data_IF_168408728839
#
_entry.id   IF_168408728839
#
_cell.length_a   1.000
_cell.length_b   1.000
_cell.length_c   1.000
_cell.angle_alpha   90.00
_cell.angle_beta   90.00
_cell.angle_gamma   90.00
#
_symmetry.space_group_name_H-M   'P 1'
#
loop_
_entity.id
_entity.type
_entity.pdbx_description
1 polymer ?
#
# COMPACT_ATOMS: atom_id res chain seq x y z
N UNK A 1 -71.08 38.17 -2.98
CA UNK A 1 -69.68 37.81 -2.04
C UNK A 1 -69.03 36.35 -2.16
N UNK A 2 -68.36 35.83 -3.26
CA UNK A 2 -67.86 34.29 -3.40
C UNK A 2 -66.72 34.82 -3.28
N UNK A 3 -65.67 34.22 -2.20
CA UNK A 3 -64.14 34.60 -1.86
C UNK A 3 -63.59 33.27 -2.24
N UNK A 4 -62.81 33.18 -3.07
CA UNK A 4 -62.39 32.47 -4.07
C UNK A 4 -60.66 32.33 -3.19
N UNK A 5 -61.12 31.01 -2.73
CA UNK A 5 -59.09 30.47 -1.98
C UNK A 5 -58.79 29.85 -2.67
N UNK A 6 -57.19 30.64 -3.18
CA UNK A 6 -56.56 30.02 -4.05
C UNK A 6 -55.54 28.99 -3.46
N UNK A 7 -55.28 27.89 -2.98
CA UNK A 7 -54.30 26.75 -2.76
C UNK A 7 -53.37 26.91 -3.24
N UNK A 8 -52.41 27.51 -2.90
CA UNK A 8 -50.94 26.97 -3.73
C UNK A 8 -50.36 25.76 -2.96
N UNK A 9 -50.04 24.86 -4.23
CA UNK A 9 -48.93 23.52 -3.99
C UNK A 9 -47.57 24.01 -4.23
N UNK A 10 -46.79 23.86 -3.40
CA UNK A 10 -45.58 24.22 -3.20
C UNK A 10 -45.00 22.41 -3.56
N UNK A 11 -44.65 22.27 -4.76
CA UNK A 11 -44.26 20.73 -4.94
C UNK A 11 -42.59 21.37 -4.47
N UNK A 12 -42.37 20.30 -3.94
CA UNK A 12 -40.82 19.77 -3.00
C UNK A 12 -39.89 19.33 -4.09
N UNK A 13 -39.36 19.66 -5.01
CA UNK A 13 -38.42 18.95 -5.84
C UNK A 13 -37.19 18.40 -4.98
N UNK A 14 -37.36 17.27 -4.47
CA UNK A 14 -36.13 16.45 -3.96
C UNK A 14 -35.10 16.36 -4.86
N UNK A 15 -33.85 16.93 -5.06
CA UNK A 15 -32.75 16.86 -5.56
C UNK A 15 -32.21 15.35 -5.11
N UNK A 16 -32.29 14.44 -5.51
CA UNK A 16 -31.62 13.33 -5.33
C UNK A 16 -30.74 13.27 -5.68
N UNK A 17 -29.16 13.90 -5.00
CA UNK A 17 -28.00 13.63 -5.70
C UNK A 17 -27.64 12.32 -6.03
N UNK A 18 -27.25 11.27 -6.91
CA UNK A 18 -26.97 10.23 -7.02
C UNK A 18 -25.54 10.48 -7.06
N UNK A 19 -25.20 9.33 -5.41
CA UNK A 19 -23.61 9.03 -5.36
C UNK A 19 -23.27 8.39 -6.09
N UNK A 20 -22.29 9.08 -7.44
CA UNK A 20 -21.70 8.20 -8.21
C UNK A 20 -20.62 7.62 -7.58
N UNK A 21 -20.98 6.29 -7.32
CA UNK A 21 -19.52 5.47 -6.88
C UNK A 21 -18.56 5.50 -8.28
N UNK A 22 -17.51 5.86 -8.05
CA UNK A 22 -15.84 5.34 -8.62
C UNK A 22 -16.12 3.97 -8.43
N UNK A 23 -16.08 3.48 -9.64
CA UNK A 23 -15.47 1.70 -9.63
C UNK A 23 -14.40 1.81 -9.78
N UNK A 24 -13.69 0.46 -9.65
CA UNK A 24 -12.35 0.13 -9.53
C UNK A 24 -11.46 -0.01 -10.81
N UNK A 25 -11.03 0.75 -11.03
CA UNK A 25 -10.28 1.50 -12.50
C UNK A 25 -8.72 1.33 -12.21
N UNK A 26 -8.22 0.45 -13.46
CA UNK A 26 -6.74 0.86 -14.15
C UNK A 26 -6.64 2.12 -14.72
N UNK A 27 -5.44 2.69 -13.72
CA UNK A 27 -5.07 4.23 -14.37
C UNK A 27 -4.26 4.14 -14.88
N UNK A 28 -3.52 5.17 -15.74
CA UNK A 28 -2.27 4.59 -16.78
C UNK A 28 -1.90 6.36 -16.40
N UNK A 29 -0.85 6.25 -15.82
CA UNK A 29 -0.02 7.89 -15.79
C UNK A 29 0.98 7.77 -16.61
N UNK A 30 1.43 9.21 -17.47
CA UNK A 30 2.32 8.95 -17.74
C UNK A 30 3.32 9.68 -16.84
N UNK A 31 4.93 9.71 -17.17
CA UNK A 31 5.93 9.39 -16.18
C UNK A 31 7.41 9.79 -17.03
N UNK A 32 8.00 9.10 -17.14
CA UNK A 32 9.60 9.62 -17.39
C UNK A 32 9.57 9.75 -18.81
N UNK A 33 10.34 10.52 -19.53
CA UNK A 33 10.05 10.60 -21.19
C UNK A 33 9.60 9.30 -21.52
N UNK A 34 8.29 9.59 -22.42
CA UNK A 34 7.83 8.13 -23.33
C UNK A 34 7.40 6.92 -22.47
N UNK A 35 7.24 6.91 -20.90
CA UNK A 35 7.33 5.94 -20.18
C UNK A 35 5.94 6.17 -19.36
N UNK A 36 5.43 5.04 -19.29
CA UNK A 36 3.74 4.90 -18.42
C UNK A 36 3.79 4.17 -17.22
N UNK A 37 3.09 4.23 -16.05
CA UNK A 37 3.06 3.92 -15.18
C UNK A 37 1.34 3.46 -14.81
N UNK A 38 1.09 2.14 -14.27
CA UNK A 38 -0.31 1.79 -14.13
C UNK A 38 -0.62 1.69 -12.87
N UNK A 39 -1.72 1.64 -12.39
CA UNK A 39 -2.34 1.57 -10.91
C UNK A 39 -3.68 0.92 -10.65
N UNK A 40 -3.78 0.17 -9.97
CA UNK A 40 -5.07 0.02 -9.94
C UNK A 40 -5.99 0.32 -8.79
N UNK A 41 -6.86 1.37 -9.01
CA UNK A 41 -7.33 2.23 -8.21
C UNK A 41 -8.72 1.55 -7.31
N UNK A 42 -8.76 1.43 -6.48
CA UNK A 42 -10.19 1.09 -5.71
C UNK A 42 -10.57 2.00 -4.72
N UNK A 43 -11.04 3.07 -4.78
CA UNK A 43 -11.87 4.36 -3.77
C UNK A 43 -12.59 3.33 -2.96
N UNK A 44 -12.52 4.48 -2.03
CA UNK A 44 -13.71 4.49 -0.64
C UNK A 44 -13.88 5.25 -0.09
N UNK A 45 -15.58 5.60 -0.43
CA UNK A 45 -15.67 7.33 0.43
C UNK A 45 -15.65 7.59 1.74
N UNK A 46 -15.31 8.47 2.16
CA UNK A 46 -14.63 8.73 3.69
C UNK A 46 -13.54 7.99 4.00
N UNK A 47 -12.51 7.55 3.06
CA UNK A 47 -11.62 6.83 3.23
C UNK A 47 -10.86 7.82 4.62
N UNK A 48 -10.39 7.35 5.81
CA UNK A 48 -9.01 7.54 6.34
C UNK A 48 -7.56 7.70 5.84
N UNK A 49 -7.71 6.96 5.31
CA UNK A 49 -5.76 6.98 4.29
C UNK A 49 -6.15 6.71 3.13
N UNK A 50 -5.23 6.77 1.78
CA UNK A 50 -5.12 6.35 0.57
C UNK A 50 -3.70 5.23 1.08
N UNK A 51 -3.70 3.97 0.36
CA UNK A 51 -2.68 2.84 0.19
C UNK A 51 -1.92 2.63 -0.77
N UNK A 52 -0.89 2.73 -1.21
CA UNK A 52 -0.16 2.67 -2.24
C UNK A 52 0.48 1.40 -2.11
N UNK A 53 -0.16 0.39 -2.61
CA UNK A 53 0.45 -0.82 -2.30
C UNK A 53 1.66 -1.67 -3.48
N UNK A 54 2.92 -1.72 -2.53
CA UNK A 54 4.30 -1.88 -3.15
C UNK A 54 4.25 -3.89 -3.40
N UNK A 55 3.93 -4.06 -4.37
CA UNK A 55 4.32 -5.69 -3.97
C UNK A 55 5.74 -6.52 -4.42
N UNK A 56 5.90 -7.62 -3.64
CA UNK A 56 7.24 -7.88 -3.77
C UNK A 56 7.72 -8.78 -5.19
N UNK A 57 8.48 -9.45 -5.25
CA UNK A 57 9.14 -10.32 -6.23
C UNK A 57 9.72 -8.97 -6.97
N UNK A 58 8.81 -9.71 -8.45
CA UNK A 58 9.46 -8.73 -10.01
C UNK A 58 8.76 -7.41 -9.93
N UNK A 59 7.58 -7.34 -8.77
CA UNK A 59 6.47 -6.03 -8.93
C UNK A 59 5.78 -6.41 -9.52
N UNK A 60 4.48 -5.55 -10.16
CA UNK A 60 3.02 -5.38 -10.91
C UNK A 60 2.46 -5.83 -10.32
N UNK A 61 1.18 -6.08 -10.53
CA UNK A 61 0.24 -6.55 -10.51
C UNK A 61 -0.38 -7.98 -10.95
N UNK A 62 0.26 -8.52 -11.85
CA UNK A 62 0.36 -9.77 -12.26
C UNK A 62 -1.45 -9.50 -13.33
N UNK A 63 -1.45 -8.14 -13.96
CA UNK A 63 -2.70 -7.61 -14.70
C UNK A 63 -3.24 -8.91 -15.49
N UNK A 64 -4.17 -9.36 -15.56
CA UNK A 64 -4.87 -10.47 -16.60
C UNK A 64 -6.68 -10.52 -16.36
N UNK A 65 -6.90 -10.42 -17.50
CA UNK A 65 -8.58 -10.49 -17.92
C UNK A 65 -9.69 -9.46 -16.59
N UNK A 66 -8.96 -8.43 -16.94
CA UNK A 66 -8.91 -6.70 -16.48
C UNK A 66 -9.12 -7.19 -15.32
N UNK A 67 -8.46 -7.82 -14.43
CA UNK A 67 -7.95 -7.42 -12.95
C UNK A 67 -6.81 -7.78 -12.59
N UNK A 68 -5.91 -7.90 -11.42
CA UNK A 68 -4.99 -7.99 -10.70
C UNK A 68 -5.59 -9.33 -10.36
N UNK A 69 -4.04 -10.15 -10.61
CA UNK A 69 -4.53 -11.46 -10.61
C UNK A 69 -3.09 -12.23 -9.52
N UNK A 70 -1.97 -11.34 -9.47
CA UNK A 70 -0.65 -12.04 -9.14
C UNK A 70 -0.85 -12.38 -7.11
N UNK A 71 -0.60 -13.89 -6.54
CA UNK A 71 -0.52 -14.30 -5.69
C UNK A 71 0.33 -13.11 -4.33
N UNK A 72 0.75 -12.33 -4.66
CA UNK A 72 1.44 -11.49 -4.24
C UNK A 72 0.64 -10.81 -2.59
N UNK A 73 0.73 -11.18 -1.68
CA UNK A 73 0.13 -10.80 -0.01
C UNK A 73 -0.92 -9.60 -0.21
N UNK A 74 -0.46 -7.98 -0.91
CA UNK A 74 -1.22 -6.96 -1.00
C UNK A 74 -2.18 -7.03 -1.97
N UNK A 75 -1.91 -7.74 -3.18
CA UNK A 75 -2.67 -8.16 -4.16
C UNK A 75 -4.06 -8.88 -3.65
N UNK A 76 -3.84 -9.90 -3.44
CA UNK A 76 -4.64 -10.77 -2.72
C UNK A 76 -5.62 -10.48 -1.53
N UNK A 77 -4.80 -9.65 -0.75
CA UNK A 77 -5.51 -8.97 0.35
C UNK A 77 -5.87 -7.48 -0.24
N UNK A 78 -6.14 -6.94 -1.43
CA UNK A 78 -6.43 -5.24 -1.93
C UNK A 78 -7.95 -5.43 -0.81
N UNK A 79 -9.21 -5.95 -1.11
CA UNK A 79 -10.56 -5.81 -0.48
C UNK A 79 -10.43 -5.74 1.12
N UNK A 80 -9.74 -6.43 1.13
CA UNK A 80 -9.37 -6.02 2.96
C UNK A 80 -8.61 -4.68 3.53
N UNK A 81 -8.34 -4.19 2.76
CA UNK A 81 -7.82 -2.80 3.17
C UNK A 81 -8.71 -1.83 2.60
N UNK A 82 -9.77 -2.26 1.58
CA UNK A 82 -10.92 -1.19 1.14
C UNK A 82 -11.55 -1.43 2.45
N UNK A 83 -12.16 -2.42 3.08
CA UNK A 83 -12.95 -3.14 4.02
C UNK A 83 -12.53 -2.26 5.24
N UNK A 84 -11.32 -1.65 5.42
CA UNK A 84 -10.80 -1.06 6.89
C UNK A 84 -10.99 0.56 6.67
N UNK A 85 -11.93 0.98 5.22
CA UNK A 85 -11.99 2.05 5.44
C UNK A 85 -10.79 3.09 4.62
N UNK A 86 -10.26 2.46 3.83
CA UNK A 86 -9.13 3.20 3.07
C UNK A 86 -8.87 3.14 1.82
N UNK A 87 -8.95 3.63 0.81
CA UNK A 87 -8.71 3.80 -0.45
C UNK A 87 -7.62 3.16 -1.35
N UNK A 88 -7.17 2.04 -2.25
CA UNK A 88 -6.35 1.47 -2.35
C UNK A 88 -5.72 1.50 -3.48
N UNK A 89 -4.33 2.01 -3.87
CA UNK A 89 -3.84 2.19 -5.18
C UNK A 89 -2.55 1.00 -5.25
N UNK A 90 -3.44 -0.18 -6.12
CA UNK A 90 -2.06 -1.39 -6.29
C UNK A 90 -0.98 -1.09 -7.85
N UNK A 91 0.22 -0.60 -6.99
CA UNK A 91 1.54 -0.11 -8.40
C UNK A 91 1.59 -1.12 -9.25
N UNK A 92 1.74 -0.95 -10.30
CA UNK A 92 1.88 -1.69 -11.57
C UNK A 92 3.45 -1.53 -11.76
N UNK A 93 4.08 -2.32 -12.39
CA UNK A 93 5.32 -1.93 -13.25
C UNK A 93 5.50 -0.90 -14.22
N UNK A 94 6.58 -0.08 -14.62
CA UNK A 94 6.52 0.86 -15.43
C UNK A 94 6.92 0.22 -16.51
N UNK A 95 6.31 1.02 -18.28
CA UNK A 95 6.22 0.87 -19.30
C UNK A 95 7.36 -0.28 -19.48
N UNK A 96 8.63 0.68 -19.50
CA UNK A 96 10.01 -0.23 -19.50
C UNK A 96 10.43 -1.31 -18.57
N UNK A 97 9.73 -1.51 -17.91
CA UNK A 97 10.27 -2.30 -16.64
C UNK A 97 9.52 -3.56 -16.43
N UNK A 98 10.19 -4.88 -16.74
CA UNK A 98 9.21 -6.32 -16.44
C UNK A 98 10.10 -6.58 -15.26
N UNK A 99 10.97 -6.60 -14.58
CA UNK A 99 10.85 -7.15 -12.79
C UNK A 99 12.03 -5.46 -11.98
N UNK A 100 11.31 -5.42 -11.44
CA UNK A 100 12.26 -4.32 -10.69
C UNK A 100 12.70 -4.88 -9.60
N UNK A 101 14.50 -5.52 -9.99
CA UNK A 101 15.76 -5.56 -9.26
C UNK A 101 15.77 -4.54 -7.81
N UNK A 102 16.23 -4.77 -6.96
CA UNK A 102 16.84 -3.87 -5.72
C UNK A 102 17.52 -2.44 -6.17
N UNK A 103 17.92 -2.49 -7.07
CA UNK A 103 18.96 -0.96 -7.81
C UNK A 103 17.95 -0.31 -8.15
N UNK A 104 16.79 -0.63 -9.40
CA UNK A 104 16.42 0.13 -9.60
C UNK A 104 14.63 0.52 -8.48
N UNK A 105 14.20 -0.51 -7.35
CA UNK A 105 13.35 0.08 -6.71
C UNK A 105 14.18 1.33 -5.26
N UNK A 106 15.61 1.67 -5.67
CA UNK A 106 16.09 2.40 -5.05
C UNK A 106 16.35 3.75 -5.91
N UNK A 107 16.00 3.66 -7.45
CA UNK A 107 16.34 4.76 -8.55
C UNK A 107 15.60 6.33 -8.17
N UNK A 108 16.34 7.12 -8.77
CA UNK A 108 15.27 8.52 -8.92
C UNK A 108 14.45 8.24 -10.15
N UNK A 109 14.39 7.08 -11.17
CA UNK A 109 13.63 6.46 -11.90
C UNK A 109 12.28 6.35 -11.61
N UNK A 110 12.58 5.31 -10.70
CA UNK A 110 11.15 4.73 -9.70
C UNK A 110 10.84 5.95 -8.63
N UNK A 111 11.21 6.44 -8.04
CA UNK A 111 11.07 8.02 -7.76
C UNK A 111 10.12 8.77 -8.25
N UNK A 112 10.24 9.39 -9.49
CA UNK A 112 9.86 9.93 -10.58
C UNK A 112 8.32 9.64 -10.96
N UNK A 113 8.20 8.07 -10.93
CA UNK A 113 7.31 7.02 -11.52
C UNK A 113 6.28 7.32 -10.11
N UNK A 114 6.69 7.04 -8.95
CA UNK A 114 5.62 6.92 -7.48
C UNK A 114 5.14 7.89 -7.92
N UNK A 115 6.11 9.75 -7.90
CA UNK A 115 5.44 10.81 -7.71
C UNK A 115 4.62 10.60 -8.76
N UNK A 116 4.12 11.00 -9.52
CA UNK A 116 3.46 11.17 -10.88
C UNK A 116 2.06 10.06 -10.37
N UNK A 117 2.13 9.02 -9.63
CA UNK A 117 1.37 8.43 -9.53
C UNK A 117 0.15 9.02 -7.87
N UNK A 118 1.70 9.19 -6.86
CA UNK A 118 0.65 10.29 -5.94
C UNK A 118 0.06 11.43 -6.44
N UNK A 119 0.90 12.52 -7.64
CA UNK A 119 0.04 13.34 -8.05
C UNK A 119 -1.34 13.24 -8.92
N UNK A 120 -1.75 11.82 -8.92
CA UNK A 120 -2.75 12.02 -9.78
C UNK A 120 -3.75 10.80 -8.98
N UNK A 121 -3.24 10.12 -7.89
CA UNK A 121 -4.15 9.93 -6.88
C UNK A 121 -4.66 11.57 -6.08
N UNK A 122 -3.57 12.35 -5.96
CA UNK A 122 -3.81 13.33 -4.90
C UNK A 122 -5.37 14.07 -5.74
N UNK A 123 -5.70 13.66 -6.96
CA UNK A 123 -6.99 14.79 -8.07
C UNK A 123 -8.02 14.00 -7.44
N UNK A 124 -7.87 12.84 -7.30
CA UNK A 124 -9.24 11.90 -6.31
C UNK A 124 -9.52 11.35 -5.05
N UNK A 125 -8.69 12.16 -4.28
CA UNK A 125 -8.54 12.00 -3.40
C UNK A 125 -8.01 12.99 -2.58
N UNK A 126 -8.12 13.79 -0.86
CA UNK A 126 -7.96 14.10 -0.22
C UNK A 126 -6.74 13.63 0.90
N UNK A 127 -7.28 12.30 1.10
CA UNK A 127 -7.04 11.47 1.91
C UNK A 127 -5.43 11.29 2.19
N UNK A 128 -4.97 11.25 3.39
CA UNK A 128 -3.77 11.30 3.41
C UNK A 128 -2.87 9.45 2.70
N UNK A 129 -1.39 9.92 2.20
CA UNK A 129 -1.23 8.82 1.69
C UNK A 129 -0.12 8.41 2.27
N UNK A 130 -0.31 6.56 2.54
CA UNK A 130 0.39 5.71 3.12
C UNK A 130 1.39 4.55 1.85
N UNK A 131 2.40 4.09 2.15
CA UNK A 131 3.51 3.05 1.78
C UNK A 131 3.04 1.98 2.63
N UNK A 132 2.59 1.08 1.33
CA UNK A 132 2.58 -0.14 2.47
C UNK A 132 3.29 -1.22 0.97
N UNK A 133 4.67 -1.94 1.73
CA UNK A 133 5.64 -2.82 1.17
C UNK A 133 5.66 -3.80 1.01
N UNK A 134 5.53 -5.25 0.72
CA UNK A 134 5.78 -6.25 0.91
C UNK A 134 6.97 -7.41 0.56
N UNK A 135 7.78 -7.87 1.57
CA UNK A 135 9.17 -8.20 0.22
C UNK A 135 10.07 -7.49 0.00
N UNK A 136 10.81 -7.56 -1.49
CA UNK A 136 11.24 -6.74 -2.18
C UNK A 136 10.63 -5.79 -2.62
N UNK A 137 9.05 -5.37 -1.93
CA UNK A 137 8.50 -3.84 -2.11
C UNK A 137 8.75 -3.41 -0.76
N UNK A 138 9.19 -3.74 0.04
CA UNK A 138 9.70 -2.83 1.03
C UNK A 138 11.57 -1.82 0.81
N UNK A 139 11.97 -2.45 -0.24
CA UNK A 139 13.06 -1.74 -0.77
C UNK A 139 12.37 -0.75 -1.29
N UNK A 140 11.90 -1.14 -2.36
CA UNK A 140 10.55 0.27 -2.72
C UNK A 140 9.94 1.19 -1.46
N UNK A 141 9.10 0.66 -0.52
CA UNK A 141 8.75 1.68 0.39
C UNK A 141 9.96 2.40 1.16
N UNK A 142 11.14 1.97 1.54
CA UNK A 142 11.65 2.47 2.39
C UNK A 142 12.39 3.47 1.47
N UNK A 143 12.87 3.75 -0.15
CA UNK A 143 13.39 4.27 -0.54
C UNK A 143 13.01 4.96 -0.64
N UNK A 144 11.68 5.40 -1.33
CA UNK A 144 10.51 6.73 -1.46
C UNK A 144 10.18 7.00 -0.12
N UNK A 145 10.10 6.96 0.99
CA UNK A 145 9.69 7.30 2.45
C UNK A 145 10.83 8.33 2.80
N UNK A 146 11.89 7.58 2.71
CA UNK A 146 13.38 8.36 2.50
C UNK A 146 13.33 9.24 1.68
N UNK A 147 12.83 9.57 0.36
CA UNK A 147 12.73 10.38 -0.24
C UNK A 147 11.99 11.72 -0.32
N UNK A 148 10.75 10.84 -0.06
CA UNK A 148 8.81 11.81 -0.01
C UNK A 148 8.60 11.48 1.15
N UNK A 149 9.09 11.32 2.40
CA UNK A 149 8.72 11.92 3.53
C UNK A 149 7.68 12.70 4.17
N UNK A 150 7.93 14.08 3.12
CA UNK A 150 7.12 15.10 3.86
C UNK A 150 5.67 15.25 2.78
N UNK A 151 5.61 14.08 1.99
CA UNK A 151 4.85 13.68 0.97
C UNK A 151 4.10 12.96 1.59
N UNK A 152 4.33 12.15 2.92
CA UNK A 152 3.48 11.11 3.03
C UNK A 152 3.40 10.57 4.32
N UNK A 153 2.20 10.39 5.07
CA UNK A 153 1.61 10.08 6.46
C UNK A 153 2.24 9.25 7.12
N UNK A 154 2.63 8.13 6.52
CA UNK A 154 3.94 6.63 7.00
C UNK A 154 4.01 5.66 5.72
N UNK A 155 4.73 4.80 6.48
CA UNK A 155 4.79 3.68 6.05
C UNK A 155 4.77 2.03 6.66
N UNK A 156 4.44 1.30 5.95
CA UNK A 156 4.20 -0.43 6.68
C UNK A 156 5.03 -0.82 5.44
N UNK A 157 5.79 -1.42 6.45
CA UNK A 157 6.79 -2.26 5.95
C UNK A 157 6.43 -4.12 6.66
N UNK A 158 5.79 -4.63 5.32
CA UNK A 158 5.48 -6.31 5.69
C UNK A 158 6.23 -7.49 5.22
N UNK A 159 6.78 -8.11 5.97
CA UNK A 159 8.10 -9.22 5.63
C UNK A 159 9.07 -8.69 5.15
N UNK A 160 9.57 -7.98 5.62
CA UNK A 160 11.00 -6.94 5.05
C UNK A 160 11.83 -7.89 4.63
N UNK A 161 12.48 -7.33 3.63
CA UNK A 161 14.20 -7.72 3.07
C UNK A 161 14.85 -7.02 4.49
N UNK A 162 15.45 -8.06 5.67
CA UNK A 162 15.80 -7.95 6.49
C UNK A 162 17.61 -8.62 6.63
N UNK A 163 17.68 -9.18 5.50
CA UNK A 163 19.35 -9.72 5.51
C UNK A 163 20.01 -8.43 4.74
N UNK A 164 21.35 -8.30 5.24
CA UNK A 164 22.12 -7.23 5.47
C UNK A 164 23.04 -7.46 3.93
N UNK A 165 22.93 -9.05 3.68
CA UNK A 165 23.30 -9.17 2.43
C UNK A 165 22.75 -9.10 1.25
N UNK A 166 21.38 -8.82 0.95
CA UNK A 166 20.80 -8.22 0.33
C UNK A 166 21.10 -6.38 -0.07
N UNK A 167 21.65 -6.01 -1.05
CA UNK A 167 21.96 -4.79 -1.28
C UNK A 167 20.96 -3.55 -0.71
N UNK A 168 19.75 -3.77 -1.28
CA UNK A 168 18.38 -2.95 -1.18
C UNK A 168 18.02 -3.26 0.21
N UNK A 169 18.35 -4.46 1.12
CA UNK A 169 17.90 -4.58 2.19
C UNK A 169 17.05 -3.34 2.87
N UNK A 170 16.13 -3.25 3.54
CA UNK A 170 15.39 -2.22 4.62
C UNK A 170 16.80 -1.38 5.72
N UNK A 171 17.52 -2.56 6.54
CA UNK A 171 18.33 -2.11 7.26
C UNK A 171 19.67 -1.41 6.55
N UNK A 172 20.52 -1.61 5.20
CA UNK A 172 20.87 -0.96 4.70
C UNK A 172 20.59 0.43 4.28
N UNK A 173 19.76 0.78 4.32
CA UNK A 173 18.96 2.53 3.64
C UNK A 173 18.98 3.12 5.13
N UNK A 174 19.17 4.20 4.82
CA UNK A 174 19.26 5.43 5.36
C UNK A 174 17.79 5.39 6.85
N UNK A 175 17.39 4.11 7.46
CA UNK A 175 16.30 4.16 7.96
C UNK A 175 16.31 4.85 9.47
N UNK A 176 17.25 5.12 9.71
CA UNK A 176 17.63 6.60 10.85
C UNK A 176 17.19 7.78 10.48
N UNK A 177 16.70 8.32 8.86
CA UNK A 177 16.79 9.61 8.77
C UNK A 177 15.15 9.31 8.80
N UNK A 178 14.13 8.35 8.86
CA UNK A 178 13.11 8.20 8.28
C UNK A 178 12.65 9.06 9.92
N UNK A 179 10.96 10.29 9.44
CA UNK A 179 10.43 10.97 10.52
C UNK A 179 9.29 10.77 10.72
N UNK A 180 8.86 10.24 9.79
CA UNK A 180 7.54 9.69 9.37
C UNK A 180 6.89 8.13 10.43
N UNK A 181 5.68 8.07 10.68
CA UNK A 181 5.21 6.72 11.22
C UNK A 181 5.84 5.72 10.46
N UNK A 182 6.39 5.00 11.31
CA UNK A 182 6.22 3.64 10.86
C UNK A 182 6.00 2.27 11.43
N UNK A 183 5.50 0.94 10.56
CA UNK A 183 5.03 0.34 11.05
C UNK A 183 5.57 -0.81 10.44
N UNK A 184 6.54 -1.88 10.83
CA UNK A 184 7.27 -2.81 10.88
C UNK A 184 6.42 -4.45 11.03
N UNK A 185 6.15 -4.82 10.20
CA UNK A 185 5.15 -5.98 10.23
C UNK A 185 5.57 -7.35 9.78
N UNK A 186 6.13 -8.64 10.68
CA UNK A 186 6.36 -9.69 10.37
C UNK A 186 5.30 -11.10 10.64
N UNK A 187 5.77 -11.98 9.86
CA UNK A 187 4.87 -13.36 10.60
C UNK A 187 6.33 -14.21 11.23
N UNK A 188 5.95 -14.42 12.37
CA UNK A 188 7.20 -15.23 13.10
C UNK A 188 7.59 -16.69 12.62
N UNK A 189 6.63 -17.27 12.00
CA UNK A 189 7.42 -18.58 11.00
C UNK A 189 7.53 -17.99 9.81
N UNK A 190 7.71 -17.04 9.17
CA UNK A 190 8.52 -16.37 8.04
C UNK A 190 9.87 -17.24 7.85
N UNK A 191 10.03 -18.35 7.15
CA UNK A 191 11.41 -18.82 6.83
C UNK A 191 12.14 -18.38 5.95
N UNK A 192 11.95 -17.40 4.83
CA UNK A 192 12.33 -17.18 4.19
C UNK A 192 13.86 -16.41 4.53
N UNK A 193 14.83 -17.00 3.90
CA UNK A 193 15.85 -16.65 4.52
C UNK A 193 16.92 -14.95 4.32
N UNK A 194 16.05 -14.19 3.85
CA UNK A 194 16.17 -12.67 3.15
C UNK A 194 15.39 -11.76 4.18
N UNK A 195 14.10 -12.69 4.84
CA UNK A 195 12.99 -11.93 5.49
C UNK A 195 12.96 -12.23 6.63
N UNK A 196 13.69 -12.77 7.57
CA UNK A 196 13.44 -13.78 8.67
C UNK A 196 12.78 -12.48 9.55
N UNK A 197 11.77 -13.08 10.48
CA UNK A 197 11.02 -12.38 11.55
C UNK A 197 12.26 -11.78 13.03
N UNK A 198 13.40 -12.05 13.16
CA UNK A 198 14.11 -12.32 14.25
C UNK A 198 14.89 -11.42 14.08
N UNK A 199 14.98 -11.28 12.18
CA UNK A 199 15.99 -9.66 11.59
C UNK A 199 15.08 -8.37 12.12
N UNK A 200 13.78 -8.68 11.87
CA UNK A 200 13.06 -7.38 11.84
C UNK A 200 13.13 -6.78 12.92
N UNK A 201 13.84 -6.91 14.02
CA UNK A 201 14.26 -6.09 15.31
C UNK A 201 15.48 -5.22 14.89
N UNK A 202 16.04 -5.57 13.84
CA UNK A 202 17.11 -4.86 13.74
C UNK A 202 16.20 -3.04 12.48
N UNK A 203 15.44 -3.37 11.94
CA UNK A 203 15.00 -2.03 11.64
C UNK A 203 14.27 -1.76 12.36
N UNK A 204 13.58 -2.01 13.23
CA UNK A 204 12.69 -1.33 14.42
C UNK A 204 13.59 -0.35 15.74
N UNK A 205 14.84 -0.98 15.81
CA UNK A 205 15.95 -0.32 16.33
C UNK A 205 16.82 0.69 15.52
N UNK A 206 16.78 0.06 13.85
CA UNK A 206 17.39 1.52 13.29
C UNK A 206 17.05 2.37 13.23
N UNK A 207 15.02 2.37 13.04
CA UNK A 207 14.13 3.59 13.05
C UNK A 207 14.89 4.73 14.27
N UNK A 208 15.44 5.70 14.23
CA UNK A 208 16.11 6.81 15.41
C UNK A 208 15.08 7.79 15.57
N UNK A 209 14.68 8.02 14.46
CA UNK A 209 14.23 9.45 14.14
C UNK A 209 12.71 9.52 14.16
N UNK A 210 11.72 8.39 13.45
CA UNK A 210 10.46 8.01 13.36
C UNK A 210 9.20 8.43 14.61
N UNK A 211 8.66 9.40 14.56
CA UNK A 211 7.27 10.13 15.64
C UNK A 211 7.19 9.17 16.29
N UNK A 212 6.63 7.87 15.40
CA UNK A 212 5.64 6.70 15.83
C UNK A 212 6.46 5.38 15.50
N UNK A 213 6.38 4.53 15.56
CA UNK A 213 7.11 3.19 15.32
C UNK A 213 6.68 2.22 16.42
N UNK A 214 6.41 1.25 15.76
CA UNK A 214 6.02 -0.53 16.31
C UNK A 214 6.20 -1.39 14.99
N UNK A 215 6.32 -2.31 16.20
CA UNK A 215 7.11 -3.52 15.12
C UNK A 215 6.27 -4.63 16.22
N UNK A 216 5.15 -5.40 14.72
CA UNK A 216 4.22 -6.50 15.40
C UNK A 216 4.73 -8.08 15.06
N UNK A 217 5.13 -8.93 15.18
CA UNK A 217 5.39 -10.12 15.36
C UNK A 217 4.21 -11.19 15.18
N UNK A 218 3.66 -11.55 14.34
CA UNK A 218 2.28 -12.03 14.23
C UNK A 218 2.44 -13.89 13.98
N UNK A 219 1.49 -14.49 14.50
CA UNK A 219 1.28 -15.81 14.15
C UNK A 219 0.00 -16.23 14.08
N UNK A 220 -0.46 -17.15 13.41
CA UNK A 220 -1.73 -17.50 12.91
C UNK A 220 -1.76 -17.86 10.98
N UNK A 221 -2.89 -18.06 10.69
CA UNK A 221 -3.02 -18.19 9.08
C UNK A 221 -2.89 -20.23 9.27
N UNK A 222 -3.30 -20.60 7.86
CA UNK A 222 -2.78 -21.87 7.81
C UNK A 222 -2.65 -22.90 6.23
N UNK A 223 -1.87 -23.74 6.21
CA UNK A 223 -1.82 -24.36 4.97
C UNK A 223 -0.58 -23.37 3.74
N UNK A 224 0.54 -23.19 4.73
CA UNK A 224 1.50 -22.74 3.77
C UNK A 224 1.82 -23.77 2.90
N UNK A 225 2.33 -23.25 1.60
CA UNK A 225 2.59 -23.85 -0.08
C UNK A 225 3.51 -23.90 -0.62
N UNK A 226 5.01 -24.34 -0.96
CA UNK A 226 5.49 -23.93 -1.88
C UNK A 226 7.34 -23.62 -0.81
N UNK A 227 7.72 -22.75 -1.42
CA UNK A 227 9.11 -22.45 -1.06
C UNK A 227 8.66 -21.61 -0.27
N UNK A 228 9.57 -21.26 1.11
CA UNK A 228 9.37 -20.57 2.35
C UNK A 228 8.95 -18.60 2.03
N UNK A 229 9.73 -18.41 0.45
CA UNK A 229 9.86 -16.87 0.23
C UNK A 229 8.85 -16.73 -0.81
N UNK A 230 7.54 -17.67 -1.07
CA UNK A 230 6.55 -17.78 -1.78
C UNK A 230 5.55 -17.35 -1.26
N UNK A 231 4.15 -16.71 -2.42
CA UNK A 231 3.52 -15.78 -1.60
C UNK A 231 2.23 -16.40 -1.05
N UNK A 232 1.89 -17.59 -0.86
CA UNK A 232 1.37 -19.14 -0.49
C UNK A 232 2.07 -19.69 1.08
N UNK A 233 3.06 -18.83 1.45
CA UNK A 233 3.43 -19.28 2.70
C UNK A 233 3.26 -18.37 3.87
N UNK A 234 3.70 -18.70 5.03
CA UNK A 234 4.17 -17.76 6.08
C UNK A 234 4.36 -16.49 5.65
N UNK A 235 5.40 -16.30 4.59
CA UNK A 235 5.95 -14.75 4.02
C UNK A 235 5.05 -13.83 3.82
N UNK A 236 3.56 -14.97 2.90
CA UNK A 236 2.49 -13.56 2.09
C UNK A 236 1.17 -14.09 3.39
N UNK A 237 1.58 -14.19 4.40
CA UNK A 237 0.31 -13.93 5.47
C UNK A 237 -0.18 -15.03 5.05
N UNK A 238 -0.53 -16.16 4.50
CA UNK A 238 -1.23 -17.21 3.71
C UNK A 238 -2.60 -17.68 5.04
N UNK A 239 -3.73 -17.65 4.34
CA UNK A 239 -4.68 -17.79 5.73
C UNK A 239 -5.19 -17.03 6.67
N UNK A 240 -3.82 -15.83 6.79
CA UNK A 240 -4.70 -14.98 7.71
C UNK A 240 -4.58 -13.28 7.19
N UNK A 241 -4.80 -13.21 5.85
CA UNK A 241 -4.26 -11.93 5.03
C UNK A 241 -5.47 -10.80 5.46
N UNK A 242 -6.62 -11.46 6.22
CA UNK A 242 -8.12 -10.36 6.50
C UNK A 242 -7.46 -10.21 7.97
N UNK A 243 -7.11 -11.07 8.98
CA UNK A 243 -6.46 -10.34 10.52
C UNK A 243 -5.02 -9.62 10.08
N UNK A 244 -4.40 -9.56 9.11
CA UNK A 244 -2.98 -9.09 8.72
C UNK A 244 -2.93 -7.43 8.41
N UNK A 245 -4.21 -7.80 7.60
CA UNK A 245 -5.08 -6.12 7.10
C UNK A 245 -5.63 -5.29 8.04
N UNK A 246 -6.60 -6.15 9.07
CA UNK A 246 -7.29 -5.59 9.99
C UNK A 246 -6.24 -4.97 10.75
N UNK A 247 -5.14 -5.64 11.43
CA UNK A 247 -3.73 -4.78 12.59
C UNK A 247 -3.30 -3.89 11.83
N UNK A 248 -3.04 -3.83 10.46
CA UNK A 248 -2.49 -2.63 9.85
C UNK A 248 -3.20 -1.62 9.70
N UNK A 249 -4.35 -2.10 9.23
CA UNK A 249 -5.36 -0.58 9.03
C UNK A 249 -5.92 -0.03 10.39
N UNK A 250 -6.00 -1.01 10.83
CA UNK A 250 -6.09 -0.68 12.78
C UNK A 250 -5.05 0.85 13.04
N UNK A 251 -3.48 0.55 12.86
CA UNK A 251 -2.21 1.03 13.07
C UNK A 251 -2.10 2.39 11.86
N UNK A 252 -2.49 2.18 11.00
CA UNK A 252 -2.60 3.17 9.55
C UNK A 252 -3.62 4.39 10.28
N UNK A 253 -4.68 4.37 10.95
CA UNK A 253 -5.89 4.82 11.26
C UNK A 253 -5.79 5.71 12.47
N UNK A 254 -4.77 4.76 13.66
CA UNK A 254 -4.34 5.94 14.63
C UNK A 254 -2.53 5.25 15.15
N UNK A 255 -1.61 5.84 14.54
CA UNK A 255 -0.38 5.24 14.93
C UNK A 255 -0.06 5.51 16.06
N UNK A 256 0.47 4.09 16.71
CA UNK A 256 0.87 4.04 18.21
C UNK A 256 2.01 3.25 18.77
N UNK A 257 2.82 3.68 19.63
CA UNK A 257 4.00 2.51 19.52
C UNK A 257 3.78 0.92 20.04
#
# INVERSE_FOLDING_TARGET
MKLWMRVGMYCWMWLSSAVCWADDALITVPTRDGQKIAYWWMPKEGAAATVILLSGGSGGMGFRDGQPRSNNFLIRAREFFRSEGLNVALLGNPSDMRDMDDAWRMSEAHRTDVQNVMADIRRQSSAPLWLVGTSRGTVSATALALALQDELAGVVLTASITSSREAGSVPRQAIGQLRLPVLVYHHRQDACRITTADEAENIFRGLTHAKVKKLMVVEGGQNPTGNPCQALHWHGFIGMEERAVQDIGAWIRQPQP
#
